data_IF_191134305353
#
_entry.id   IF_191134305353
#
_cell.length_a   1.000
_cell.length_b   1.000
_cell.length_c   1.000
_cell.angle_alpha   90.00
_cell.angle_beta   90.00
_cell.angle_gamma   90.00
#
_symmetry.space_group_name_H-M   'P 1'
#
loop_
_entity.id
_entity.type
_entity.pdbx_description
1 polymer ?
#
# COMPACT_ATOMS: atom_id res chain seq x y z
N UNK A 1 -14.53 9.77 -16.04
CA UNK A 1 -14.35 8.71 -16.75
C UNK A 1 -14.62 7.45 -15.88
N UNK A 2 -14.79 6.16 -15.92
CA UNK A 2 -15.03 5.36 -15.09
C UNK A 2 -13.89 4.93 -14.56
N UNK A 3 -12.66 5.50 -14.59
CA UNK A 3 -11.38 5.47 -13.70
C UNK A 3 -11.23 6.97 -13.43
N UNK A 4 -10.44 7.24 -12.41
CA UNK A 4 -9.24 8.47 -11.79
C UNK A 4 -7.92 7.47 -11.37
N UNK A 5 -6.74 8.42 -11.88
CA UNK A 5 -5.35 7.85 -11.41
C UNK A 5 -4.96 9.05 -10.14
N UNK A 6 -4.44 8.70 -9.14
CA UNK A 6 -3.92 9.51 -8.17
C UNK A 6 -2.88 9.36 -7.63
N UNK A 7 -2.32 9.98 -8.25
CA UNK A 7 -0.60 10.65 -7.97
C UNK A 7 -0.11 11.40 -6.18
N UNK A 8 0.13 10.93 -5.36
CA UNK A 8 0.23 11.67 -4.32
C UNK A 8 1.87 11.47 -4.15
N UNK A 9 2.47 13.42 -4.70
CA UNK A 9 3.56 13.73 -4.82
C UNK A 9 4.12 13.94 -3.46
N UNK A 10 5.74 14.09 -3.33
CA UNK A 10 6.18 14.95 -2.50
C UNK A 10 7.78 14.45 -2.86
N UNK A 11 8.30 16.23 -2.68
CA UNK A 11 9.67 15.67 -3.87
C UNK A 11 10.00 14.98 -4.77
N UNK A 12 9.20 14.79 -5.67
CA UNK A 12 8.96 13.48 -6.40
C UNK A 12 9.43 14.37 -7.96
N UNK A 13 10.68 15.50 -8.33
CA UNK A 13 10.14 16.03 -9.44
C UNK A 13 11.07 15.44 -9.96
N UNK A 14 12.37 14.41 -9.90
CA UNK A 14 13.12 14.06 -11.13
C UNK A 14 12.67 12.36 -11.46
N UNK A 15 10.78 12.03 -10.62
CA UNK A 15 10.48 10.88 -11.08
C UNK A 15 9.22 11.03 -12.48
N UNK A 16 8.66 12.29 -11.67
CA UNK A 16 7.46 12.74 -12.02
C UNK A 16 7.58 13.00 -13.70
N UNK A 17 8.82 13.55 -14.66
CA UNK A 17 7.97 13.32 -16.09
C UNK A 17 8.21 11.85 -16.42
N UNK A 18 8.86 11.05 -15.97
CA UNK A 18 8.50 9.67 -16.59
C UNK A 18 7.40 8.29 -16.28
N UNK A 19 6.89 8.92 -15.16
CA UNK A 19 6.08 8.81 -14.30
C UNK A 19 4.36 9.01 -15.10
N UNK A 20 4.34 10.55 -15.72
CA UNK A 20 3.42 11.24 -16.13
C UNK A 20 3.25 10.51 -17.70
N UNK A 21 4.41 10.74 -18.06
CA UNK A 21 4.54 10.10 -19.55
C UNK A 21 4.15 8.90 -19.76
N UNK A 22 4.33 7.86 -18.98
CA UNK A 22 4.11 6.63 -19.12
C UNK A 22 2.48 6.71 -19.11
N UNK A 23 1.25 7.33 -18.22
CA UNK A 23 0.42 7.57 -18.11
C UNK A 23 -0.17 7.62 -19.81
N UNK A 24 0.32 8.93 -20.08
CA UNK A 24 0.08 8.92 -22.03
C UNK A 24 -0.15 8.14 -22.77
N UNK A 25 0.89 7.02 -22.76
CA UNK A 25 0.75 6.14 -23.69
C UNK A 25 -0.44 5.02 -23.09
N UNK A 26 -1.26 5.05 -21.60
CA UNK A 26 -2.03 3.79 -21.59
C UNK A 26 -3.15 3.57 -22.57
N UNK A 27 -3.73 2.65 -22.71
CA UNK A 27 -4.93 2.49 -23.99
C UNK A 27 -6.43 2.67 -23.55
N UNK A 28 -6.50 3.25 -22.26
CA UNK A 28 -8.07 3.65 -21.95
C UNK A 28 -8.01 5.13 -21.02
N UNK A 29 -8.97 5.76 -21.59
CA UNK A 29 -9.66 7.40 -21.21
C UNK A 29 -9.62 6.98 -19.34
N UNK A 30 -8.83 8.11 -18.92
CA UNK A 30 -8.65 7.92 -17.55
C UNK A 30 -8.97 9.64 -17.11
N UNK A 31 -9.49 10.38 -15.33
CA UNK A 31 -8.57 11.34 -15.14
C UNK A 31 -7.90 11.69 -14.69
N UNK A 32 -6.97 12.35 -13.74
CA UNK A 32 -5.73 12.22 -13.54
C UNK A 32 -5.73 13.45 -12.27
N UNK A 33 -5.27 12.89 -11.09
CA UNK A 33 -5.17 13.81 -9.86
C UNK A 33 -3.74 13.81 -9.39
N UNK A 34 -3.33 14.82 -9.50
CA UNK A 34 -2.20 15.01 -8.19
C UNK A 34 -2.06 15.82 -7.09
N UNK A 35 -1.95 14.97 -6.17
CA UNK A 35 -1.75 15.70 -4.74
C UNK A 35 -0.24 16.01 -4.32
N UNK A 36 0.07 17.26 -4.21
CA UNK A 36 1.30 17.42 -4.00
C UNK A 36 1.61 18.54 -2.32
N UNK A 37 2.32 17.22 -1.87
CA UNK A 37 2.18 17.21 0.01
C UNK A 37 3.50 18.52 0.29
N UNK A 38 3.50 19.61 -0.04
CA UNK A 38 4.29 21.02 0.07
C UNK A 38 5.73 20.79 -0.40
N UNK A 39 5.68 20.38 -1.69
CA UNK A 39 7.05 20.12 -2.79
C UNK A 39 7.68 21.47 -2.56
N UNK A 40 9.12 21.08 -2.37
CA UNK A 40 9.91 22.26 -2.52
C UNK A 40 11.22 22.35 -3.69
N UNK A 41 10.84 20.73 -4.87
CA UNK A 41 11.66 20.67 -5.55
C UNK A 41 11.32 20.96 -7.39
N UNK A 42 10.40 21.90 -7.01
CA UNK A 42 9.73 22.52 -8.54
C UNK A 42 8.87 21.27 -9.09
N UNK A 43 8.14 20.35 -8.50
CA UNK A 43 6.85 19.58 -8.79
C UNK A 43 5.68 20.45 -9.48
N UNK A 44 5.17 21.52 -7.87
CA UNK A 44 4.48 22.02 -8.57
C UNK A 44 4.74 22.75 -10.00
N UNK A 45 5.18 24.05 -10.17
CA UNK A 45 5.57 24.55 -11.62
C UNK A 45 5.35 23.32 -12.68
N UNK A 46 6.34 22.41 -12.36
CA UNK A 46 6.58 21.04 -13.48
C UNK A 46 5.35 20.99 -13.96
N UNK A 47 4.00 20.73 -13.17
CA UNK A 47 3.19 19.82 -13.47
C UNK A 47 2.11 21.17 -13.84
N UNK A 48 1.77 21.71 -13.45
CA UNK A 48 0.87 23.37 -14.25
C UNK A 48 1.80 23.82 -15.46
N UNK A 49 2.93 23.54 -15.98
CA UNK A 49 3.65 24.08 -17.10
C UNK A 49 3.47 22.94 -18.15
N UNK A 50 3.68 21.49 -17.65
CA UNK A 50 3.89 20.52 -18.75
C UNK A 50 2.70 19.63 -18.92
N UNK A 51 1.61 19.97 -17.56
CA UNK A 51 0.46 18.90 -17.86
C UNK A 51 -1.01 19.72 -17.00
N UNK A 52 -1.25 20.63 -17.78
CA UNK A 52 -2.12 21.69 -17.75
C UNK A 52 -3.38 21.39 -17.01
N UNK A 53 -3.74 19.60 -18.08
CA UNK A 53 -5.18 19.60 -17.89
C UNK A 53 -5.35 18.11 -16.44
N UNK A 54 -4.08 18.05 -15.97
CA UNK A 54 -4.33 16.96 -14.75
C UNK A 54 -5.05 18.08 -13.77
N UNK A 55 -5.65 17.95 -12.90
CA UNK A 55 -6.23 18.63 -11.35
C UNK A 55 -5.13 18.70 -10.23
N UNK A 56 -4.83 19.23 -9.97
CA UNK A 56 -3.43 19.91 -9.11
C UNK A 56 -3.95 20.41 -7.59
N UNK A 57 -3.79 19.16 -5.82
CA UNK A 57 -4.02 19.92 -4.77
C UNK A 57 -2.91 20.16 -4.66
N UNK A 58 -2.94 21.69 -3.92
CA UNK A 58 -1.30 21.97 -3.18
C UNK A 58 -2.03 21.93 -1.89
N UNK A 59 -0.88 20.91 -1.26
CA UNK A 59 -0.89 21.05 0.33
C UNK A 59 -0.29 21.93 0.83
N UNK A 60 -0.39 22.55 2.38
CA UNK A 60 0.74 23.42 2.58
C UNK A 60 1.61 23.12 3.34
N UNK A 61 1.67 21.60 3.60
CA UNK A 61 2.48 21.07 4.88
C UNK A 61 2.42 19.31 4.56
N UNK A 62 3.02 18.55 4.76
CA UNK A 62 3.40 17.40 3.96
C UNK A 62 2.34 16.53 5.36
N UNK A 63 1.25 16.06 4.54
CA UNK A 63 -0.05 15.09 5.46
C UNK A 63 0.29 13.72 5.28
N UNK A 64 1.14 13.19 4.72
CA UNK A 64 1.63 12.25 4.43
C UNK A 64 0.92 11.16 3.47
N UNK A 65 0.86 10.04 2.83
CA UNK A 65 0.44 9.76 1.69
C UNK A 65 -1.25 8.94 2.20
N UNK A 66 -1.29 8.46 3.19
CA UNK A 66 -2.59 7.85 3.80
C UNK A 66 -3.47 9.34 3.09
N UNK A 67 -3.39 10.79 3.67
CA UNK A 67 -4.18 12.06 3.23
C UNK A 67 -4.05 12.50 2.16
N UNK A 68 -2.89 12.14 1.33
CA UNK A 68 -3.26 12.46 0.06
C UNK A 68 -3.74 11.73 -1.06
N UNK A 69 -3.58 10.55 -0.67
CA UNK A 69 -4.62 9.26 -1.40
C UNK A 69 -5.77 9.93 -0.96
N UNK A 70 -6.23 9.88 0.14
CA UNK A 70 -7.62 9.72 0.62
C UNK A 70 -7.97 11.60 -0.10
N UNK A 71 -7.69 12.86 -0.49
CA UNK A 71 -7.82 13.71 -0.88
C UNK A 71 -8.34 13.61 -2.69
N UNK A 72 -7.35 12.77 -3.15
CA UNK A 72 -7.95 12.37 -4.49
C UNK A 72 -8.78 11.93 -4.67
N UNK A 73 -9.17 10.77 -3.67
CA UNK A 73 -10.15 9.68 -3.82
C UNK A 73 -11.74 10.40 -3.78
N UNK A 74 -11.72 11.36 -2.77
CA UNK A 74 -12.84 11.83 -2.44
C UNK A 74 -12.92 13.34 -3.50
N UNK A 75 -12.10 13.48 -4.08
CA UNK A 75 -11.92 14.53 -5.22
C UNK A 75 -12.46 13.69 -6.16
N UNK A 76 -11.81 12.54 -6.60
CA UNK A 76 -12.91 11.68 -7.54
C UNK A 76 -14.38 11.53 -7.80
N UNK A 77 -15.03 11.69 -9.36
CA UNK A 77 -16.36 10.57 -8.88
C UNK A 77 -16.61 9.76 -9.92
N UNK A 78 -14.92 8.79 -10.13
CA UNK A 78 -15.00 7.54 -10.67
C UNK A 78 -15.03 6.28 -10.42
N UNK A 79 -15.58 5.33 -11.05
CA UNK A 79 -16.07 3.90 -10.31
C UNK A 79 -14.90 3.15 -9.89
N UNK A 80 -13.74 3.55 -10.61
CA UNK A 80 -12.43 2.71 -10.05
C UNK A 80 -11.09 3.93 -9.58
N UNK A 81 -10.43 3.73 -8.84
CA UNK A 81 -9.58 4.57 -8.29
C UNK A 81 -8.22 3.46 -8.70
N UNK A 82 -7.22 4.69 -9.37
CA UNK A 82 -5.99 3.72 -9.45
C UNK A 82 -4.75 4.78 -8.64
N UNK A 83 -4.23 4.35 -7.42
CA UNK A 83 -3.11 4.90 -6.75
C UNK A 83 -2.03 4.39 -7.82
N UNK A 84 -1.02 5.73 -7.53
CA UNK A 84 -0.22 5.25 -8.55
C UNK A 84 1.35 6.04 -7.84
N UNK A 85 2.27 5.90 -7.21
CA UNK A 85 3.03 6.34 -6.92
C UNK A 85 4.06 7.33 -7.78
N UNK A 86 4.55 8.60 -7.46
CA UNK A 86 5.23 9.53 -9.11
C UNK A 86 6.39 8.85 -8.97
N UNK A 87 7.07 7.66 -8.66
CA UNK A 87 8.15 7.06 -9.25
C UNK A 87 7.95 5.71 -9.53
N UNK A 88 7.02 5.57 -10.36
CA UNK A 88 6.35 4.19 -11.09
C UNK A 88 6.24 4.70 -12.54
N UNK A 89 6.58 3.88 -13.10
CA UNK A 89 6.53 3.98 -14.74
C UNK A 89 5.76 2.83 -14.97
N UNK A 90 4.65 2.84 -16.37
CA UNK A 90 3.74 1.62 -16.52
C UNK A 90 4.35 1.42 -17.50
N UNK A 91 3.99 -0.10 -17.80
CA UNK A 91 3.91 -0.23 -19.44
C UNK A 91 2.56 -0.38 -20.10
N UNK A 92 2.23 -0.07 -21.26
CA UNK A 92 1.60 0.19 -22.52
C UNK A 92 0.56 -1.38 -21.53
N UNK A 93 -0.97 -1.31 -21.97
CA UNK A 93 -2.22 -1.99 -21.43
C UNK A 93 -2.28 -2.39 -19.96
N UNK A 94 -1.59 -1.55 -19.08
CA UNK A 94 -1.22 -2.11 -17.58
C UNK A 94 -3.02 -1.84 -17.53
N UNK A 95 -3.18 -0.25 -17.36
CA UNK A 95 -4.17 0.21 -17.09
C UNK A 95 -5.44 -0.67 -17.42
N UNK A 96 -5.56 -1.48 -18.71
CA UNK A 96 -6.84 -2.43 -19.49
C UNK A 96 -6.79 -3.39 -18.41
N UNK A 97 -5.39 -3.99 -18.22
CA UNK A 97 -5.20 -5.44 -17.50
C UNK A 97 -6.10 -5.16 -15.97
N UNK A 98 -5.48 -4.22 -15.13
CA UNK A 98 -6.03 -3.87 -13.93
C UNK A 98 -7.71 -3.98 -13.86
N UNK A 99 -8.14 -2.68 -15.09
CA UNK A 99 -9.97 -2.90 -15.16
C UNK A 99 -10.28 -4.19 -15.34
N UNK A 100 -9.48 -5.10 -16.47
CA UNK A 100 -10.28 -6.66 -17.03
C UNK A 100 -9.98 -7.18 -15.52
N UNK A 101 -9.09 -6.91 -14.99
CA UNK A 101 -8.60 -8.33 -13.99
C UNK A 101 -10.07 -7.71 -12.59
N UNK A 102 -10.01 -6.41 -12.27
CA UNK A 102 -11.33 -6.28 -11.13
C UNK A 102 -12.38 -6.48 -11.50
N UNK A 103 -12.58 -6.31 -12.56
CA UNK A 103 -14.00 -6.60 -13.28
C UNK A 103 -14.78 -8.07 -13.48
N UNK A 104 -13.59 -8.60 -13.07
CA UNK A 104 -13.87 -10.61 -12.81
C UNK A 104 -14.63 -10.70 -11.72
N UNK A 105 -14.55 -10.27 -10.53
CA UNK A 105 -15.27 -10.23 -9.61
C UNK A 105 -15.96 -9.34 -8.65
N UNK A 106 -17.05 -8.79 -8.49
CA UNK A 106 -17.40 -7.86 -7.58
C UNK A 106 -16.80 -7.97 -6.31
N UNK A 107 -16.80 -8.63 -5.68
CA UNK A 107 -15.92 -8.83 -4.28
C UNK A 107 -14.49 -8.52 -4.48
N UNK A 108 -14.05 -8.40 -5.74
CA UNK A 108 -12.43 -7.82 -5.72
C UNK A 108 -12.58 -6.64 -5.74
N UNK A 109 -12.05 -6.24 -3.93
CA UNK A 109 -11.45 -4.83 -3.60
C UNK A 109 -10.54 -4.00 -4.36
N UNK A 110 -9.20 -5.10 -4.48
CA UNK A 110 -8.17 -4.57 -5.16
C UNK A 110 -7.37 -5.58 -5.78
N UNK A 111 -6.63 -4.71 -6.79
CA UNK A 111 -5.65 -5.42 -7.86
C UNK A 111 -4.60 -4.83 -7.59
N UNK A 112 -3.54 -5.47 -7.44
CA UNK A 112 -2.00 -5.07 -7.67
C UNK A 112 -1.68 -5.12 -8.85
N UNK A 113 -0.96 -4.45 -9.36
CA UNK A 113 0.28 -4.77 -10.57
C UNK A 113 1.28 -5.41 -10.22
N UNK A 114 1.90 -6.05 -11.16
CA UNK A 114 3.48 -6.71 -11.24
C UNK A 114 4.48 -5.32 -11.34
N UNK A 115 4.70 -5.50 -9.94
CA UNK A 115 6.02 -4.26 -9.61
C UNK A 115 7.54 -5.08 -10.32
N UNK A 116 7.91 -4.18 -11.42
CA UNK A 116 9.31 -4.94 -11.50
C UNK A 116 10.08 -3.52 -10.80
N UNK A 117 11.69 -3.89 -10.29
CA UNK A 117 12.62 -3.21 -10.27
C UNK A 117 12.90 -2.24 -11.12
N UNK A 118 12.81 -0.66 -10.67
CA UNK A 118 13.35 -0.08 -12.15
C UNK A 118 14.69 -0.28 -12.84
N UNK A 119 15.74 0.22 -11.47
CA UNK A 119 17.10 -0.03 -11.99
C UNK A 119 17.37 -1.64 -12.12
N UNK A 120 16.65 -2.65 -11.87
CA UNK A 120 16.88 -4.47 -12.34
C UNK A 120 16.08 -4.57 -12.77
N UNK A 121 15.44 -5.17 -13.97
CA UNK A 121 14.24 -5.53 -14.55
C UNK A 121 14.16 -6.81 -14.47
N UNK A 122 15.54 -7.82 -14.08
CA UNK A 122 15.45 -9.03 -13.98
C UNK A 122 14.89 -9.16 -12.17
N UNK A 123 14.39 -8.05 -11.68
CA UNK A 123 14.24 -8.86 -9.94
C UNK A 123 12.71 -7.87 -9.90
N UNK A 124 11.89 -8.67 -9.15
CA UNK A 124 10.50 -8.13 -8.95
C UNK A 124 11.24 -7.38 -7.52
N UNK A 125 10.29 -6.17 -7.92
CA UNK A 125 9.84 -5.52 -5.86
C UNK A 125 8.47 -6.28 -5.65
N UNK A 126 7.45 -5.81 -6.28
CA UNK A 126 6.67 -6.63 -5.48
C UNK A 126 5.51 -7.52 -6.33
N UNK A 127 4.54 -8.52 -5.78
CA UNK A 127 3.97 -9.61 -6.55
C UNK A 127 2.43 -9.02 -5.65
N UNK A 128 1.88 -8.30 -5.15
CA UNK A 128 1.17 -8.19 -3.28
C UNK A 128 2.07 -8.92 -2.42
N UNK A 129 1.29 -8.08 -1.41
CA UNK A 129 2.08 -8.25 -0.11
C UNK A 129 1.19 -9.59 0.91
N UNK A 130 1.86 -10.14 1.85
CA UNK A 130 1.24 -11.11 2.95
C UNK A 130 1.49 -9.89 3.90
N UNK A 131 0.64 -10.66 5.11
CA UNK A 131 0.76 -10.52 6.60
C UNK A 131 0.70 -11.27 6.97
N UNK A 132 1.66 -11.32 8.16
CA UNK A 132 1.80 -12.49 9.34
C UNK A 132 1.31 -12.33 10.77
N UNK A 133 0.96 -13.66 11.14
CA UNK A 133 0.79 -13.63 13.02
C UNK A 133 2.34 -13.16 13.72
N UNK A 134 2.81 -13.08 13.15
CA UNK A 134 3.88 -12.11 13.78
C UNK A 134 4.12 -10.52 13.38
N UNK A 135 2.82 -10.34 13.05
CA UNK A 135 2.93 -8.39 12.37
C UNK A 135 3.58 -8.19 11.46
N UNK A 136 4.36 -9.16 10.75
CA UNK A 136 5.08 -8.88 9.39
C UNK A 136 4.52 -8.86 8.09
N UNK A 137 5.11 -7.84 7.51
CA UNK A 137 4.52 -7.23 5.94
C UNK A 137 5.61 -7.68 5.24
N UNK A 138 5.45 -8.71 4.27
CA UNK A 138 6.51 -9.63 3.47
C UNK A 138 5.74 -9.29 1.33
N UNK A 139 6.64 -8.08 0.80
CA UNK A 139 6.73 -8.10 -0.42
C UNK A 139 6.99 -9.53 -1.19
N UNK A 140 5.93 -10.44 -1.95
CA UNK A 140 6.03 -11.14 -2.45
C UNK A 140 6.89 -10.98 -3.52
N UNK A 141 8.03 -11.96 -4.11
CA UNK A 141 8.92 -11.86 -4.97
C UNK A 141 10.07 -11.06 -5.00
N UNK A 142 10.48 -9.98 -4.27
CA UNK A 142 11.42 -9.45 -3.94
C UNK A 142 12.48 -9.94 -3.89
N UNK A 143 13.44 -9.00 -5.07
CA UNK A 143 14.43 -9.40 -5.61
C UNK A 143 14.73 -11.12 -6.30
N UNK A 144 13.27 -11.42 -6.51
CA UNK A 144 13.47 -12.79 -7.48
C UNK A 144 13.16 -12.62 -8.77
N UNK A 145 13.42 -13.59 -9.36
CA UNK A 145 13.15 -12.97 -11.15
C UNK A 145 11.80 -13.29 -11.14
N UNK A 146 11.01 -12.36 -12.07
CA UNK A 146 9.92 -11.77 -12.44
C UNK A 146 9.38 -12.87 -13.01
N UNK A 147 9.65 -13.99 -14.07
CA UNK A 147 9.16 -14.96 -15.14
C UNK A 147 8.50 -16.06 -13.77
N UNK A 148 8.78 -16.05 -12.27
CA UNK A 148 8.22 -16.39 -11.54
C UNK A 148 6.88 -15.87 -10.84
N UNK A 149 6.70 -15.03 -11.53
CA UNK A 149 5.36 -13.97 -10.64
C UNK A 149 4.45 -13.76 -12.20
N UNK A 150 4.03 -15.33 -12.90
CA UNK A 150 3.34 -14.75 -14.21
C UNK A 150 1.68 -15.53 -13.77
N UNK A 151 1.35 -15.55 -12.93
CA UNK A 151 0.34 -16.35 -12.51
C UNK A 151 -0.74 -15.28 -11.67
N UNK A 152 -2.16 -15.23 -12.31
CA UNK A 152 -2.97 -14.53 -10.99
C UNK A 152 -3.78 -15.09 -10.15
N UNK A 153 -3.30 -14.28 -8.78
CA UNK A 153 -3.78 -14.98 -7.23
C UNK A 153 -4.13 -14.40 -5.74
N UNK A 154 -4.72 -14.61 -5.43
CA UNK A 154 -5.46 -13.76 -4.21
C UNK A 154 -4.15 -13.38 -3.53
N UNK A 155 -4.01 -12.25 -3.07
CA UNK A 155 -2.83 -11.66 -2.01
C UNK A 155 -3.44 -10.70 -1.24
N UNK A 156 -2.58 -11.11 0.26
CA UNK A 156 -3.46 -10.26 1.67
C UNK A 156 -3.82 -8.59 1.01
N UNK A 157 -2.80 -8.34 0.77
CA UNK A 157 -2.85 -6.80 0.35
C UNK A 157 -2.06 -6.63 -0.77
N UNK A 158 -3.21 -5.08 -1.29
CA UNK A 158 -2.43 -4.58 -2.87
C UNK A 158 -1.25 -3.68 -2.71
N UNK A 159 -0.25 -3.57 -2.72
CA UNK A 159 0.87 -2.68 -2.37
C UNK A 159 0.12 -1.35 -3.22
N UNK A 160 0.08 -0.36 -2.30
CA UNK A 160 -0.47 1.33 -2.80
C UNK A 160 0.29 1.89 -4.24
N UNK A 161 1.81 1.27 -4.50
CA UNK A 161 2.41 1.98 -5.18
C UNK A 161 2.07 1.76 -6.58
N UNK A 162 1.35 1.37 -6.65
CA UNK A 162 0.31 0.89 -8.25
C UNK A 162 -0.76 -0.50 -8.35
N UNK A 163 -2.13 -0.22 -7.29
CA UNK A 163 -2.92 -0.86 -7.39
C UNK A 163 -4.48 0.15 -7.16
N UNK A 164 -5.44 -0.42 -8.28
CA UNK A 164 -6.40 -0.02 -8.69
C UNK A 164 -7.51 -0.61 -7.32
N UNK A 165 -8.72 0.38 -7.09
CA UNK A 165 -9.24 0.00 -5.95
C UNK A 165 -10.86 0.28 -6.63
N UNK A 166 -11.71 -0.66 -6.09
CA UNK A 166 -13.22 -0.17 -6.39
C UNK A 166 -13.79 0.94 -5.34
N UNK A 167 -14.48 1.99 -6.11
CA UNK A 167 -14.59 3.06 -5.19
C UNK A 167 -15.98 2.55 -4.09
N UNK A 168 -16.71 2.13 -4.89
CA UNK A 168 -17.97 1.60 -3.93
C UNK A 168 -17.85 1.06 -2.76
N UNK A 169 -16.82 0.18 -2.37
CA UNK A 169 -15.97 -0.55 -1.24
C UNK A 169 -15.20 0.31 -0.64
N UNK A 170 -14.58 1.11 -1.16
CA UNK A 170 -13.82 2.50 -0.14
C UNK A 170 -15.27 2.73 0.88
N UNK A 171 -16.13 3.49 0.23
CA UNK A 171 -16.83 3.84 0.48
C UNK A 171 -18.17 3.78 1.52
N UNK A 172 -17.92 1.90 1.47
CA UNK A 172 -18.14 1.26 2.63
C UNK A 172 -17.54 0.89 3.89
N UNK A 173 -16.09 0.44 3.50
CA UNK A 173 -15.18 0.02 4.38
C UNK A 173 -14.06 1.23 5.25
N UNK A 174 -14.71 2.72 4.83
CA UNK A 174 -13.46 3.43 4.83
C UNK A 174 -12.70 3.98 4.31
N UNK A 175 -11.96 4.72 3.58
CA UNK A 175 -10.49 5.33 3.23
C UNK A 175 -9.64 4.70 4.43
N UNK A 176 -8.24 4.96 3.33
CA UNK A 176 -6.76 5.31 4.70
C UNK A 176 -7.38 5.92 5.83
N UNK A 177 -6.18 5.13 6.62
CA UNK A 177 -6.90 5.68 8.00
C UNK A 177 -5.04 6.82 7.69
N UNK A 178 -5.12 8.04 7.85
CA UNK A 178 -4.55 8.94 7.69
C UNK A 178 -3.77 9.08 8.91
N UNK A 179 -3.98 8.58 10.44
CA UNK A 179 -2.99 8.61 11.75
C UNK A 179 -2.19 7.31 10.95
N UNK A 180 -1.89 6.66 9.94
CA UNK A 180 -0.46 6.02 9.40
C UNK A 180 0.00 6.62 8.70
N UNK A 181 0.01 7.84 8.27
CA UNK A 181 0.86 8.73 7.62
C UNK A 181 1.57 7.82 6.34
N UNK A 182 1.87 7.49 6.53
CA UNK A 182 2.88 6.08 5.17
C UNK A 182 3.31 4.61 5.97
N UNK A 183 2.94 3.91 5.21
CA UNK A 183 3.82 2.38 5.32
C UNK A 183 2.39 1.47 6.08
N UNK A 184 2.07 0.65 5.61
CA UNK A 184 1.14 -0.47 5.86
C UNK A 184 -0.33 0.30 6.57
N UNK A 185 -0.28 1.52 5.85
CA UNK A 185 -2.14 1.52 5.55
C UNK A 185 -2.68 0.96 4.30
N UNK A 186 -2.20 0.53 3.14
CA UNK A 186 -2.70 -0.46 2.23
C UNK A 186 -2.70 -1.60 3.13
N UNK A 187 -2.04 -2.22 4.14
CA UNK A 187 -2.08 -3.24 4.44
C UNK A 187 -3.18 -3.49 5.94
N UNK A 188 -3.51 -1.93 6.25
CA UNK A 188 -4.80 -1.78 7.21
C UNK A 188 -5.92 -1.85 5.87
N UNK A 189 -5.86 -0.92 5.18
CA UNK A 189 -7.32 -0.93 4.13
C UNK A 189 -7.53 -2.32 3.62
N UNK A 190 -6.58 -3.66 3.20
CA UNK A 190 -7.28 -4.87 2.76
C UNK A 190 -7.36 -5.53 3.94
N UNK A 191 -6.89 -5.53 4.96
CA UNK A 191 -7.45 -6.25 6.19
C UNK A 191 -8.93 -5.73 6.28
N UNK A 192 -9.24 -4.37 6.41
CA UNK A 192 -10.81 -4.05 6.57
C UNK A 192 -11.34 -4.75 5.28
N UNK A 193 -10.59 -4.74 4.42
CA UNK A 193 -11.57 -5.04 2.61
C UNK A 193 -11.87 -6.54 3.36
N UNK A 194 -10.76 -7.22 4.01
CA UNK A 194 -10.99 -8.89 4.20
C UNK A 194 -12.13 -8.86 4.99
N UNK A 195 -12.00 -7.95 6.38
CA UNK A 195 -13.50 -8.39 7.56
C UNK A 195 -14.16 -8.12 6.58
N UNK A 196 -14.85 -7.28 6.02
CA UNK A 196 -16.04 -7.34 5.37
C UNK A 196 -16.29 -8.17 3.90
N UNK A 197 -15.50 -9.42 3.84
CA UNK A 197 -15.49 -10.44 2.72
C UNK A 197 -15.08 -10.48 1.20
N UNK A 198 -14.46 -8.86 1.25
CA UNK A 198 -13.80 -8.64 0.20
C UNK A 198 -12.09 -9.49 -0.27
N UNK A 199 -12.03 -9.34 -1.52
CA UNK A 199 -10.70 -9.61 -1.89
C UNK A 199 -9.69 -8.60 -2.63
N UNK A 200 -8.21 -8.84 -2.48
CA UNK A 200 -7.15 -8.17 -2.84
C UNK A 200 -6.88 -9.65 -4.23
N UNK A 201 -6.46 -9.26 -4.97
CA UNK A 201 -5.95 -9.63 -6.33
C UNK A 201 -4.45 -9.26 -6.97
N UNK A 202 -3.73 -10.13 -7.32
CA UNK A 202 -2.94 -9.85 -8.86
C UNK A 202 -2.79 -10.14 -9.33
N UNK A 203 -2.28 -9.05 -10.26
CA UNK A 203 -2.35 -8.95 -12.20
C UNK A 203 -0.97 -9.04 -12.79
N UNK A 204 -0.78 -10.03 -12.79
CA UNK A 204 0.83 -10.39 -13.67
C UNK A 204 0.92 -9.61 -14.72
N UNK A 205 -0.39 -9.27 -15.98
CA UNK A 205 0.09 -8.60 -17.06
C UNK A 205 -0.30 -7.42 -16.88
N UNK A 206 -0.53 -6.32 -15.78
CA UNK A 206 -0.45 -5.35 -15.43
C UNK A 206 1.15 -5.02 -14.90
N UNK A 207 2.10 -4.58 -15.63
CA UNK A 207 3.29 -4.51 -15.25
C UNK A 207 3.94 -2.93 -15.16
N UNK A 208 4.59 -2.86 -14.19
CA UNK A 208 5.11 -1.15 -13.70
C UNK A 208 6.32 -1.95 -13.33
N UNK A 209 7.16 -0.61 -13.40
CA UNK A 209 8.50 -0.37 -12.96
C UNK A 209 8.66 0.65 -11.65
N UNK A 210 9.27 0.10 -10.48
CA UNK A 210 9.34 1.23 -9.44
C UNK A 210 10.60 1.59 -9.15
N UNK A 211 11.09 3.28 -9.11
CA UNK A 211 12.62 3.17 -8.50
C UNK A 211 12.56 2.66 -6.56
N UNK A 212 11.38 2.99 -5.94
CA UNK A 212 11.51 2.35 -4.95
C UNK A 212 12.19 2.73 -3.96
N UNK A 213 11.94 3.48 -2.69
CA UNK A 213 12.60 3.95 -1.01
C UNK A 213 12.72 4.98 -1.54
N UNK A 214 13.43 5.38 -2.42
CA UNK A 214 14.15 7.12 -2.89
C UNK A 214 13.29 8.00 -2.92
N UNK A 215 11.87 8.39 -2.45
CA UNK A 215 11.44 9.77 -2.01
C UNK A 215 11.47 9.75 -0.54
N UNK A 216 11.93 8.29 0.64
CA UNK A 216 11.94 8.36 1.93
C UNK A 216 13.68 8.29 2.02
N UNK A 217 14.42 8.16 1.40
CA UNK A 217 15.88 7.72 0.98
C UNK A 217 16.28 6.54 1.22
N UNK A 218 16.72 5.95 2.22
CA UNK A 218 17.74 4.45 1.80
C UNK A 218 16.72 3.46 2.35
N UNK A 219 16.87 2.40 2.19
CA UNK A 219 16.04 1.24 2.65
C UNK A 219 15.93 1.06 3.92
N UNK A 220 16.63 1.37 4.73
CA UNK A 220 16.39 1.92 6.16
C UNK A 220 17.02 3.30 6.54
N UNK A 221 16.30 3.58 6.95
CA UNK A 221 16.51 5.30 7.75
C UNK A 221 15.46 5.68 8.96
N UNK A 222 15.42 6.60 9.78
CA UNK A 222 14.99 7.19 10.79
C UNK A 222 13.53 7.09 10.90
N UNK A 223 13.53 7.53 9.94
CA UNK A 223 12.12 8.00 9.60
C UNK A 223 11.08 6.88 9.19
N UNK A 224 11.46 5.34 8.40
CA UNK A 224 10.73 4.75 7.44
C UNK A 224 10.62 3.69 9.02
N UNK A 225 11.77 3.61 9.64
CA UNK A 225 12.29 2.79 10.67
C UNK A 225 11.09 2.80 12.10
N UNK A 226 10.76 4.13 12.36
CA UNK A 226 10.42 4.11 13.44
C UNK A 226 8.91 4.70 13.08
N UNK A 227 8.51 4.82 12.05
CA UNK A 227 6.93 4.65 11.30
C UNK A 227 6.77 3.52 11.06
N UNK A 228 7.59 2.46 10.78
CA UNK A 228 6.90 1.26 10.29
C UNK A 228 6.67 0.72 11.44
N UNK A 229 7.66 0.74 12.38
CA UNK A 229 7.53 0.06 14.01
C UNK A 229 6.45 0.50 14.36
N UNK A 230 6.08 1.60 14.83
CA UNK A 230 4.49 2.49 15.47
C UNK A 230 3.69 1.40 14.68
N UNK A 231 3.29 1.57 13.04
CA UNK A 231 1.93 1.00 12.52
C UNK A 231 2.02 -0.39 12.63
N UNK A 232 3.14 -1.22 13.03
CA UNK A 232 3.07 -2.48 13.51
C UNK A 232 2.25 -3.20 14.81
N UNK A 233 1.96 -1.67 15.35
CA UNK A 233 1.57 -1.84 16.58
C UNK A 233 -0.08 -1.60 15.95
N UNK A 234 -0.10 -0.70 14.95
CA UNK A 234 -1.78 0.18 14.39
C UNK A 234 -2.46 -1.04 13.96
N UNK A 235 -2.27 -2.04 12.82
CA UNK A 235 -2.57 -2.45 12.20
C UNK A 235 -3.23 -3.94 12.82
N UNK A 236 -2.83 -4.78 13.82
CA UNK A 236 -3.02 -5.56 14.93
C UNK A 236 -4.33 -5.40 15.96
N UNK A 237 -4.17 -3.92 16.38
CA UNK A 237 -4.40 -3.14 17.06
C UNK A 237 -6.17 -2.69 16.86
N UNK A 238 -6.17 -2.62 15.49
CA UNK A 238 -7.19 -1.52 14.26
C UNK A 238 -8.15 -3.04 13.83
N UNK A 239 -7.61 -4.01 13.67
CA UNK A 239 -8.39 -4.66 12.73
C UNK A 239 -8.74 -6.16 13.22
N UNK A 240 -8.18 -6.79 14.98
CA UNK A 240 -8.10 -7.59 15.45
C UNK A 240 -9.43 -7.57 16.42
N UNK A 241 -10.06 -7.95 16.49
CA UNK A 241 -10.89 -8.44 17.86
C UNK A 241 -10.22 -8.64 18.48
N UNK A 242 -10.71 -8.65 19.98
CA UNK A 242 -10.31 -8.94 21.09
C UNK A 242 -9.67 -10.12 21.68
N UNK A 243 -10.92 -10.94 21.34
CA UNK A 243 -9.99 -12.77 21.11
C UNK A 243 -8.78 -13.20 20.06
N UNK A 244 -8.78 -12.33 18.92
CA UNK A 244 -8.29 -12.92 17.98
C UNK A 244 -6.97 -12.30 18.63
N UNK A 245 -6.88 -11.05 18.78
CA UNK A 245 -5.65 -9.71 19.27
C UNK A 245 -4.88 -10.82 20.99
N UNK A 246 -5.86 -11.51 21.45
CA UNK A 246 -5.34 -12.13 22.77
C UNK A 246 -4.36 -13.45 22.19
N UNK A 247 -5.55 -14.23 21.48
CA UNK A 247 -3.82 -15.02 20.73
C UNK A 247 -3.04 -14.97 20.30
N UNK A 248 -2.91 -13.87 19.43
CA UNK A 248 -1.95 -13.56 18.50
C UNK A 248 -1.04 -13.08 19.02
N UNK A 249 -1.28 -12.47 20.60
CA UNK A 249 -0.19 -11.52 21.37
C UNK A 249 1.06 -11.37 21.84
N UNK A 250 1.26 -12.78 21.68
CA UNK A 250 2.62 -13.68 21.84
C UNK A 250 3.09 -13.99 21.17
N UNK A 251 2.61 -14.18 19.46
CA UNK A 251 3.34 -13.83 18.49
C UNK A 251 3.46 -12.91 17.85
N UNK A 252 2.82 -11.42 17.79
CA UNK A 252 3.09 -10.10 17.95
C UNK A 252 4.52 -9.77 18.76
N UNK A 253 4.23 -10.28 19.77
CA UNK A 253 5.45 -10.46 21.00
C UNK A 253 6.88 -10.18 20.42
N UNK A 254 7.07 -12.04 20.11
CA UNK A 254 8.04 -12.48 19.30
C UNK A 254 8.36 -11.86 18.27
N UNK A 255 7.47 -11.60 17.33
CA UNK A 255 8.03 -10.83 15.82
C UNK A 255 8.37 -9.39 15.95
N UNK A 256 7.66 -8.76 17.24
CA UNK A 256 8.38 -7.78 17.75
C UNK A 256 9.51 -7.46 17.92
N UNK A 257 10.23 -8.56 19.36
CA UNK A 257 11.42 -8.59 19.38
C UNK A 257 12.44 -8.80 18.86
N UNK A 258 12.16 -10.18 17.32
CA UNK A 258 13.26 -10.40 16.74
C UNK A 258 13.23 -9.17 15.76
N UNK A 259 12.41 -8.58 15.52
CA UNK A 259 12.95 -7.40 14.68
C UNK A 259 13.29 -6.05 15.55
N UNK A 260 13.27 -6.14 16.78
CA UNK A 260 14.35 -5.29 17.69
C UNK A 260 15.72 -5.76 17.10
N UNK A 261 15.88 -6.84 17.15
CA UNK A 261 17.50 -7.45 17.41
C UNK A 261 17.63 -7.41 16.29
N UNK A 262 16.79 -7.70 14.95
CA UNK A 262 17.62 -7.21 13.90
C UNK A 262 18.27 -5.57 13.12
N UNK A 263 17.30 -4.75 14.26
CA UNK A 263 17.37 -3.07 13.65
C UNK A 263 18.36 -2.96 14.62
N UNK A 264 18.28 -3.74 15.98
CA UNK A 264 19.64 -3.13 16.62
C UNK A 264 20.64 -3.39 16.13
N UNK A 265 21.38 -4.56 15.65
CA UNK A 265 22.17 -5.03 14.38
C UNK A 265 22.21 -4.22 13.48
N UNK A 266 21.67 -2.96 12.94
CA UNK A 266 21.70 -2.08 11.79
C UNK A 266 21.56 -0.88 12.74
N UNK A 267 22.00 -0.62 13.82
CA UNK A 267 22.16 0.93 14.48
C UNK A 267 20.55 1.42 14.71
N UNK A 268 19.91 0.57 14.32
CA UNK A 268 18.15 1.31 14.50
C UNK A 268 17.68 1.07 15.25
N UNK A 269 17.63 0.20 16.27
CA UNK A 269 17.56 -0.61 17.73
C UNK A 269 16.48 0.27 18.71
N UNK A 270 17.08 1.59 18.69
CA UNK A 270 16.25 2.65 19.69
C UNK A 270 15.19 3.18 19.01
N UNK A 271 15.25 3.56 17.94
CA UNK A 271 14.76 4.20 16.74
C UNK A 271 13.28 3.13 16.59
N UNK A 272 13.77 1.92 16.46
CA UNK A 272 12.39 0.59 16.32
C UNK A 272 11.46 0.76 17.75
N UNK A 273 12.41 0.57 18.89
CA UNK A 273 11.37 0.72 19.98
C UNK A 273 10.88 1.72 20.73
N UNK A 274 11.44 2.95 19.79
CA UNK A 274 10.76 4.42 20.16
C UNK A 274 9.28 4.32 19.34
N UNK A 275 9.79 3.85 17.87
CA UNK A 275 8.31 3.74 17.12
C UNK A 275 7.16 2.37 17.72
N UNK A 276 7.37 1.14 18.25
CA UNK A 276 7.00 0.84 18.90
C UNK A 276 5.96 1.49 20.19
N UNK A 277 6.82 2.00 21.25
CA UNK A 277 6.28 2.74 22.28
C UNK A 277 5.31 4.04 21.77
N UNK A 278 5.69 4.55 20.83
CA UNK A 278 4.68 5.64 20.05
C UNK A 278 2.94 5.10 19.71
N UNK A 279 3.49 4.03 19.24
CA UNK A 279 2.38 2.87 18.97
C UNK A 279 1.32 2.56 19.68
N UNK A 280 1.81 2.08 20.75
CA UNK A 280 1.71 1.88 21.98
C UNK A 280 0.69 2.73 22.32
N UNK A 281 1.22 3.75 22.50
CA UNK A 281 0.77 5.01 23.86
C UNK A 281 -0.18 5.60 22.74
N UNK A 282 0.11 5.97 21.33
CA UNK A 282 -1.79 6.76 20.43
C UNK A 282 -2.41 5.66 19.78
N UNK A 283 -2.36 4.22 20.19
CA UNK A 283 -3.06 3.20 19.57
C UNK A 283 -4.47 3.94 19.69
N UNK A 284 -5.06 4.42 21.03
CA UNK A 284 -6.59 4.70 21.12
C UNK A 284 -6.44 6.30 19.88
N UNK A 285 -6.05 6.43 19.19
CA UNK A 285 -6.62 7.73 18.45
C UNK A 285 -6.92 6.80 16.91
N UNK A 286 -5.97 5.11 16.84
CA UNK A 286 -6.51 4.57 16.06
C UNK A 286 -8.32 3.80 16.05
N UNK A 287 -9.04 4.25 14.97
CA UNK A 287 -10.21 3.67 15.20
C UNK A 287 -9.95 1.65 15.48
N UNK A 288 -11.11 1.43 16.02
CA UNK A 288 -10.68 -0.35 15.84
C UNK A 288 -12.16 -0.49 14.51
N UNK A 289 -12.16 -1.00 13.84
CA UNK A 289 -12.97 -1.71 13.35
C UNK A 289 -14.16 -2.42 13.88
N UNK A 290 -15.07 -2.07 13.86
CA UNK A 290 -16.50 -2.68 14.58
C UNK A 290 -16.83 -4.34 14.18
N UNK A 291 -16.47 -4.77 15.63
CA UNK A 291 -16.86 -6.44 15.21
C UNK A 291 -18.51 -6.71 15.01
N UNK A 292 -18.57 -7.34 13.84
CA UNK A 292 -20.08 -7.82 13.82
C UNK A 292 -20.21 -9.02 13.52
N UNK A 293 -21.37 -9.89 14.56
CA UNK A 293 -20.95 -11.56 13.99
C UNK A 293 -21.24 -11.78 12.55
N UNK A 294 -21.59 -11.24 11.41
CA UNK A 294 -21.78 -11.10 10.28
C UNK A 294 -20.10 -11.44 9.74
N UNK A 295 -18.95 -10.61 9.92
CA UNK A 295 -18.01 -11.16 9.92
C UNK A 295 -17.22 -12.20 10.48
N UNK A 296 -17.82 -13.08 11.54
CA UNK A 296 -17.02 -14.03 12.05
C UNK A 296 -16.18 -15.08 11.18
N UNK A 297 -16.70 -15.34 10.14
CA UNK A 297 -16.40 -16.04 9.14
C UNK A 297 -15.03 -15.70 8.47
N UNK A 298 -14.87 -14.52 8.28
CA UNK A 298 -13.93 -13.83 7.66
C UNK A 298 -12.94 -13.71 8.66
N UNK A 299 -12.67 -13.34 10.23
CA UNK A 299 -11.60 -14.05 11.09
C UNK A 299 -11.16 -14.51 11.29
N UNK A 300 -11.78 -16.08 10.91
CA UNK A 300 -11.28 -17.67 10.80
C UNK A 300 -10.41 -17.49 9.34
N UNK A 301 -10.71 -16.86 8.51
CA UNK A 301 -10.00 -17.37 7.40
C UNK A 301 -8.78 -16.19 7.19
N UNK A 302 -8.43 -14.83 7.96
CA UNK A 302 -7.94 -13.91 7.96
C UNK A 302 -6.65 -15.22 9.10
N UNK A 303 -7.59 -15.21 10.13
CA UNK A 303 -6.27 -15.75 11.03
C UNK A 303 -5.62 -17.46 10.03
N UNK A 304 -6.18 -18.02 9.60
CA UNK A 304 -5.52 -19.08 8.68
C UNK A 304 -4.87 -18.49 7.84
N UNK A 305 -4.65 -17.46 7.00
CA UNK A 305 -4.03 -17.06 5.89
C UNK A 305 -2.52 -16.38 6.93
N UNK A 306 -2.63 -15.70 7.89
CA UNK A 306 -2.07 -15.16 8.82
C UNK A 306 -0.89 -16.27 9.28
N UNK A 307 -1.51 -17.42 9.31
CA UNK A 307 -0.53 -18.35 9.81
C UNK A 307 0.03 -19.30 8.57
N UNK A 308 -0.63 -19.34 7.69
CA UNK A 308 0.08 -19.65 6.30
C UNK A 308 0.95 -18.82 5.76
N UNK A 309 0.99 -18.19 6.12
CA UNK A 309 1.73 -16.73 5.21
C UNK A 309 3.18 -16.69 6.07
N UNK A 310 3.11 -17.16 7.63
CA UNK A 310 4.25 -17.27 8.58
C UNK A 310 4.89 -18.48 8.01
N UNK A 311 4.36 -19.65 7.68
CA UNK A 311 5.20 -20.56 7.50
C UNK A 311 5.51 -20.71 6.06
N UNK A 312 5.14 -19.84 5.48
CA UNK A 312 5.61 -19.53 4.20
C UNK A 312 6.66 -18.65 4.06
N UNK A 313 7.23 -17.68 5.56
CA UNK A 313 7.85 -16.73 5.17
C UNK A 313 9.28 -17.73 6.04
N UNK A 314 8.61 -18.90 6.80
CA UNK A 314 9.74 -19.68 7.65
C UNK A 314 10.96 -20.84 6.45
N UNK A 315 9.81 -20.74 5.45
CA UNK A 315 10.42 -21.95 4.51
C UNK A 315 11.22 -21.62 3.33
N UNK A 316 11.51 -20.06 2.84
CA UNK A 316 11.67 -19.44 1.72
C UNK A 316 12.87 -18.69 2.15
#
# INVERSE_FOLDING_TARGET
MDLTVIIPNYNGQPFLGECLESLKNQDHPFDVIVIDNASQDGSVAYIQENYPEFTLIENQENLGFAAAANQGIKASNSEYIFLLNNDVQLEQGTISSLLKCIKKDENIFAVSSKIIQYHDPNKMDDAGDEYTILGWTRRVGYGKSPDKYVREREIFSACAAASIYRRRILEEIGYFDENFFAYMEDVDLSYRARIHGYKCWYCPEAVVYHVGSQTSGSRYNEFKTRLAARNNVYVPYKNMPWPQLLVNLVFLGIGYFIKYIFFSRKGYGRIYWAGLKEGYKSRKKIGKVTYTHKNFKNYFIIQWILIRNTLRFLFY
#
